data_IF_744861920857
#
_entry.id   IF_744861920857
#
_cell.length_a   1.000
_cell.length_b   1.000
_cell.length_c   1.000
_cell.angle_alpha   90.00
_cell.angle_beta   90.00
_cell.angle_gamma   90.00
#
_symmetry.space_group_name_H-M   'P 1'
#
loop_
_entity.id
_entity.type
_entity.pdbx_description
1 polymer ?
#
# COMPACT_ATOMS: atom_id res chain seq x y z
N UNK A 1 9.77 48.84 23.54
CA UNK A 1 10.35 47.28 24.71
C UNK A 1 11.41 46.55 23.92
N UNK A 2 12.34 46.35 24.66
CA UNK A 2 13.48 46.62 24.48
C UNK A 2 14.27 45.18 24.33
N UNK A 3 15.12 45.44 23.37
CA UNK A 3 16.22 44.37 23.06
C UNK A 3 16.83 43.77 24.00
N UNK A 4 16.38 43.07 24.81
CA UNK A 4 17.37 42.68 26.37
C UNK A 4 17.48 40.86 26.16
N UNK A 5 16.22 40.25 25.38
CA UNK A 5 16.35 38.91 26.06
C UNK A 5 16.60 37.99 24.50
N UNK A 6 18.00 38.16 23.59
CA UNK A 6 18.34 37.46 22.57
C UNK A 6 20.04 37.53 22.88
N UNK A 7 20.73 37.61 24.03
CA UNK A 7 22.07 37.64 24.10
C UNK A 7 22.17 37.36 25.69
N UNK A 8 21.49 36.63 25.87
CA UNK A 8 21.53 35.34 27.27
C UNK A 8 21.54 34.10 27.01
N UNK A 9 22.06 33.43 25.30
CA UNK A 9 22.11 31.93 24.92
C UNK A 9 23.34 31.67 24.21
N UNK A 10 24.13 32.58 24.81
CA UNK A 10 25.52 32.07 24.25
C UNK A 10 27.02 32.49 25.45
N UNK A 11 26.85 32.18 26.44
CA UNK A 11 28.44 31.66 27.58
C UNK A 11 28.14 30.88 28.44
N UNK A 12 28.68 29.54 28.28
CA UNK A 12 28.93 28.74 29.03
C UNK A 12 30.27 28.01 28.46
N UNK A 13 31.14 28.04 28.57
CA UNK A 13 32.43 27.95 28.64
C UNK A 13 32.88 27.10 29.77
N UNK A 14 32.99 25.81 29.42
CA UNK A 14 33.54 25.14 30.82
C UNK A 14 34.48 25.35 31.20
N UNK A 15 35.36 25.41 32.05
CA UNK A 15 37.30 25.18 32.30
C UNK A 15 37.02 23.49 32.42
N UNK A 16 38.10 23.19 31.58
CA UNK A 16 38.41 21.54 31.72
C UNK A 16 39.85 21.41 32.51
N UNK A 17 39.93 21.27 33.85
CA UNK A 17 41.08 20.85 34.28
C UNK A 17 42.07 19.68 34.07
N UNK A 18 43.15 20.10 33.44
CA UNK A 18 43.86 18.59 33.10
C UNK A 18 44.47 17.83 34.38
N UNK A 19 44.08 16.59 34.40
CA UNK A 19 44.99 15.73 35.27
C UNK A 19 45.66 14.85 34.24
N UNK A 20 46.84 14.76 34.61
CA UNK A 20 47.70 13.71 34.22
C UNK A 20 47.69 12.34 34.52
N UNK A 21 47.01 11.86 33.95
CA UNK A 21 47.14 10.02 34.84
C UNK A 21 48.25 9.13 33.75
N UNK A 22 49.41 8.92 33.68
CA UNK A 22 49.85 8.23 33.23
C UNK A 22 49.49 6.05 33.54
N UNK A 23 49.01 5.99 32.47
CA UNK A 23 48.54 4.53 32.66
C UNK A 23 48.09 4.01 31.26
N UNK A 24 48.98 3.27 31.01
CA UNK A 24 48.62 1.61 29.83
C UNK A 24 47.86 2.18 28.80
N UNK A 25 48.36 2.39 27.54
CA UNK A 25 47.47 2.37 26.06
C UNK A 25 46.62 1.15 26.03
N UNK A 26 45.95 0.63 26.58
CA UNK A 26 45.27 -0.02 25.85
C UNK A 26 44.31 0.14 24.93
N UNK A 27 44.50 -0.87 24.02
CA UNK A 27 44.29 -0.61 22.51
C UNK A 27 42.41 -0.87 22.74
N UNK A 28 41.67 0.35 22.98
CA UNK A 28 40.10 -0.06 22.31
C UNK A 28 39.96 -0.62 21.45
N UNK A 29 40.02 -2.06 21.29
CA UNK A 29 39.18 -2.21 19.95
C UNK A 29 37.71 -1.81 19.95
N UNK A 30 37.62 -0.85 18.63
CA UNK A 30 36.69 -0.81 17.98
C UNK A 30 35.69 -1.82 18.25
N UNK A 31 34.76 -1.83 18.81
CA UNK A 31 33.28 -2.83 18.78
C UNK A 31 32.76 -3.02 17.27
N UNK A 32 32.90 -3.31 16.50
CA UNK A 32 32.51 -3.43 14.91
C UNK A 32 31.21 -3.58 15.47
N UNK A 33 30.20 -2.13 15.14
CA UNK A 33 29.06 -2.25 14.86
C UNK A 33 28.49 -3.28 13.77
N UNK A 34 27.82 -4.23 14.34
CA UNK A 34 27.19 -5.45 13.75
C UNK A 34 25.95 -3.97 13.09
N UNK A 35 26.60 -4.03 11.53
CA UNK A 35 25.58 -3.06 11.09
C UNK A 35 23.92 -4.02 10.55
N UNK A 36 23.28 -3.67 11.67
CA UNK A 36 22.07 -4.23 11.55
C UNK A 36 21.14 -3.64 9.92
N UNK A 37 21.17 -4.71 9.27
CA UNK A 37 20.06 -4.36 8.12
C UNK A 37 19.54 -3.40 8.21
N UNK A 38 19.09 -1.89 7.59
CA UNK A 38 17.68 -1.43 8.18
C UNK A 38 17.02 -1.65 6.68
N UNK A 39 16.14 -2.43 7.41
CA UNK A 39 14.70 -3.43 6.56
C UNK A 39 14.22 -1.83 5.56
N UNK A 40 13.97 -1.12 6.59
CA UNK A 40 13.21 -0.43 5.56
C UNK A 40 14.14 0.62 4.07
N UNK A 41 15.37 0.24 4.27
CA UNK A 41 15.96 0.62 3.15
C UNK A 41 16.40 -0.79 2.01
N UNK A 42 17.02 -1.56 2.79
CA UNK A 42 17.07 -3.13 2.09
C UNK A 42 15.99 -4.16 1.51
N UNK A 43 15.05 -4.15 2.39
CA UNK A 43 13.68 -4.52 1.63
C UNK A 43 13.80 -5.01 0.32
N UNK A 44 13.92 -6.09 -0.47
CA UNK A 44 13.29 -6.36 -1.44
C UNK A 44 11.94 -7.31 -1.55
N UNK A 45 10.81 -6.88 -2.22
CA UNK A 45 9.76 -7.25 -2.35
C UNK A 45 9.79 -8.37 -3.72
N UNK A 46 9.55 -9.61 -3.21
CA UNK A 46 9.20 -10.57 -4.63
C UNK A 46 7.68 -10.70 -5.07
N UNK A 47 7.31 -11.18 -6.36
CA UNK A 47 6.22 -10.99 -6.52
C UNK A 47 5.25 -12.49 -5.54
N UNK A 48 3.95 -12.01 -5.51
CA UNK A 48 3.26 -13.13 -5.01
C UNK A 48 2.08 -14.38 -5.75
N UNK A 49 2.54 -15.27 -6.46
CA UNK A 49 1.81 -16.00 -7.24
C UNK A 49 0.12 -15.58 -7.27
N UNK A 50 -0.85 -15.85 -8.36
CA UNK A 50 -1.97 -15.67 -8.43
C UNK A 50 -2.13 -17.09 -7.61
N UNK A 51 -3.00 -16.78 -6.44
CA UNK A 51 -3.80 -17.85 -5.60
C UNK A 51 -5.03 -18.60 -6.03
N UNK A 52 -5.24 -18.56 -7.51
CA UNK A 52 -5.89 -19.49 -8.21
C UNK A 52 -5.71 -19.86 -9.51
N UNK A 53 -6.47 -20.71 -10.08
CA UNK A 53 -5.98 -21.13 -11.48
C UNK A 53 -7.20 -20.13 -12.37
N UNK A 54 -5.57 -19.60 -12.88
CA UNK A 54 -6.20 -17.87 -14.28
C UNK A 54 -7.68 -18.13 -14.82
N UNK A 55 -7.89 -19.84 -15.50
CA UNK A 55 -8.88 -20.03 -16.18
C UNK A 55 -9.89 -20.41 -15.31
N UNK A 56 -9.89 -20.18 -14.00
CA UNK A 56 -10.90 -20.65 -13.48
C UNK A 56 -12.05 -19.64 -12.68
N UNK A 57 -11.45 -18.30 -13.42
CA UNK A 57 -12.51 -17.08 -13.62
C UNK A 57 -13.75 -17.11 -14.56
N UNK A 58 -14.91 -16.37 -13.60
CA UNK A 58 -16.42 -16.16 -14.43
C UNK A 58 -15.91 -14.95 -15.14
N UNK A 59 -16.11 -14.87 -16.49
CA UNK A 59 -16.47 -13.28 -16.88
C UNK A 59 -14.79 -12.82 -17.09
N UNK A 60 -14.14 -13.02 -16.43
CA UNK A 60 -12.61 -12.76 -16.54
C UNK A 60 -12.19 -13.38 -17.20
N UNK A 61 -11.37 -13.23 -18.72
CA UNK A 61 -10.25 -13.76 -19.17
C UNK A 61 -9.20 -14.54 -18.50
N UNK A 62 -8.22 -15.49 -19.01
CA UNK A 62 -7.21 -16.00 -18.67
C UNK A 62 -5.68 -14.92 -19.18
N UNK A 63 -6.30 -14.35 -20.63
CA UNK A 63 -5.32 -13.59 -21.13
C UNK A 63 -5.22 -12.42 -20.19
N UNK A 64 -6.59 -11.84 -20.18
CA UNK A 64 -6.51 -10.41 -19.16
C UNK A 64 -5.98 -10.53 -17.94
N UNK A 65 -5.89 -11.70 -17.05
CA UNK A 65 -5.71 -12.19 -15.86
C UNK A 65 -3.95 -12.31 -15.23
N UNK A 66 -3.59 -12.74 -16.42
CA UNK A 66 -2.25 -12.97 -16.96
C UNK A 66 -1.44 -12.01 -17.29
N UNK A 67 -1.72 -11.07 -18.11
CA UNK A 67 -1.41 -10.24 -18.32
C UNK A 67 -1.24 -9.02 -17.63
N UNK A 68 -2.29 -8.80 -16.60
CA UNK A 68 -2.68 -7.77 -15.17
C UNK A 68 -1.70 -8.03 -14.23
N UNK A 69 -1.00 -9.78 -14.43
CA UNK A 69 -0.67 -9.82 -12.55
C UNK A 69 0.97 -9.54 -13.89
N UNK A 70 1.48 -10.21 -14.49
CA UNK A 70 3.19 -10.47 -15.63
C UNK A 70 2.91 -9.18 -15.85
N UNK A 71 1.87 -7.68 -16.21
CA UNK A 71 2.35 -6.63 -16.62
C UNK A 71 2.22 -5.36 -15.67
N UNK A 72 1.52 -5.41 -15.40
CA UNK A 72 0.77 -4.54 -13.97
C UNK A 72 1.86 -4.83 -12.66
N UNK A 73 1.32 -5.71 -12.20
CA UNK A 73 1.39 -6.24 -10.77
C UNK A 73 3.09 -6.62 -10.86
N UNK A 74 3.43 -7.35 -11.54
CA UNK A 74 4.81 -7.68 -11.56
C UNK A 74 5.44 -6.06 -11.77
N UNK A 75 5.34 -5.79 -12.93
CA UNK A 75 5.96 -4.13 -13.29
C UNK A 75 5.88 -2.98 -11.70
N UNK A 76 5.10 -3.47 -11.42
CA UNK A 76 4.75 -2.11 -10.06
C UNK A 76 5.83 -3.01 -8.59
N UNK A 77 5.76 -4.33 -8.43
CA UNK A 77 6.86 -4.83 -7.90
C UNK A 77 8.48 -4.36 -8.42
N UNK A 78 9.17 -4.63 -9.61
CA UNK A 78 10.25 -4.24 -9.73
C UNK A 78 10.30 -2.73 -9.62
N UNK A 79 9.42 -1.97 -10.15
CA UNK A 79 9.66 -0.51 -10.04
C UNK A 79 9.54 -0.20 -8.52
N UNK A 80 9.12 -0.81 -7.48
CA UNK A 80 9.24 -0.54 -5.99
C UNK A 80 10.56 -0.57 -5.72
N UNK A 81 11.13 -1.80 -6.06
CA UNK A 81 12.70 -2.59 -5.66
C UNK A 81 13.24 -1.16 -6.26
N UNK A 82 13.41 -0.98 -7.54
CA UNK A 82 14.18 0.26 -8.02
C UNK A 82 14.31 1.00 -7.54
N UNK A 83 12.79 1.72 -7.23
CA UNK A 83 12.79 3.35 -6.51
C UNK A 83 13.40 2.81 -4.68
N UNK A 84 13.41 1.58 -4.08
CA UNK A 84 14.23 2.26 -2.80
C UNK A 84 15.89 1.66 -2.58
N UNK A 85 16.35 1.27 -3.91
CA UNK A 85 17.60 1.04 -4.27
C UNK A 85 18.06 2.91 -4.74
N UNK A 86 17.38 3.28 -5.53
CA UNK A 86 17.55 4.81 -5.52
C UNK A 86 17.65 5.48 -4.37
N UNK A 87 16.85 5.53 -3.56
CA UNK A 87 16.28 6.33 -1.93
C UNK A 87 17.63 6.23 -1.57
N UNK A 88 18.52 4.79 -1.27
CA UNK A 88 19.33 4.41 -0.68
C UNK A 88 20.70 5.18 -1.10
N UNK A 89 20.78 5.18 -2.38
CA UNK A 89 21.75 5.67 -3.48
C UNK A 89 21.66 7.45 -2.73
N UNK A 90 20.44 8.34 -3.17
CA UNK A 90 20.20 9.39 -3.17
C UNK A 90 20.29 9.68 -1.41
N UNK A 91 20.38 9.11 -0.35
CA UNK A 91 20.62 9.42 0.52
C UNK A 91 22.00 9.65 1.37
N UNK A 92 22.55 8.60 0.63
CA UNK A 92 23.85 8.74 0.91
C UNK A 92 24.58 9.62 0.31
N UNK A 93 24.08 10.20 -0.92
CA UNK A 93 24.79 11.31 -1.90
C UNK A 93 24.23 12.81 -1.11
N UNK A 94 25.31 13.36 -0.63
CA UNK A 94 25.28 14.96 0.36
C UNK A 94 24.49 15.73 -1.09
N UNK A 95 25.20 15.49 -2.43
CA UNK A 95 24.62 16.51 -4.00
C UNK A 95 23.74 16.20 -3.97
N UNK A 96 22.23 15.34 -3.41
CA UNK A 96 20.96 15.05 -4.17
C UNK A 96 20.19 16.02 -3.30
N UNK A 97 19.96 16.80 -4.29
CA UNK A 97 18.30 17.96 -3.81
C UNK A 97 17.82 17.27 -3.27
N UNK A 98 16.89 17.94 -2.24
CA UNK A 98 15.42 17.67 -1.41
C UNK A 98 14.67 17.22 -2.37
N UNK A 99 14.39 17.86 -3.28
CA UNK A 99 13.02 17.85 -4.29
C UNK A 99 13.45 16.64 -5.23
N UNK A 100 14.22 16.07 -5.29
CA UNK A 100 14.80 14.56 -5.80
C UNK A 100 14.58 13.80 -5.53
N UNK A 101 14.67 13.65 -3.93
CA UNK A 101 14.71 13.31 -3.30
C UNK A 101 13.18 12.38 -2.32
N UNK A 102 12.22 13.94 -2.48
CA UNK A 102 10.90 13.68 -2.24
C UNK A 102 10.04 12.73 -3.53
N UNK A 103 10.72 13.52 -5.09
CA UNK A 103 10.06 12.51 -5.95
C UNK A 103 10.42 10.94 -5.85
N UNK A 104 11.03 10.74 -5.30
CA UNK A 104 11.51 9.55 -5.45
C UNK A 104 10.52 8.69 -3.96
N UNK A 105 10.80 9.81 -2.75
CA UNK A 105 9.57 9.20 -2.14
C UNK A 105 8.26 9.01 -2.41
N UNK A 106 7.63 9.91 -3.21
CA UNK A 106 6.54 9.62 -3.73
C UNK A 106 6.12 8.38 -5.13
N UNK A 107 7.08 8.25 -5.47
CA UNK A 107 7.36 6.89 -5.99
C UNK A 107 6.62 5.94 -5.53
N UNK A 108 8.00 5.96 -4.13
CA UNK A 108 7.97 4.86 -3.22
C UNK A 108 6.30 4.30 -2.83
N UNK A 109 5.96 5.68 -2.47
CA UNK A 109 4.37 5.55 -1.70
C UNK A 109 3.49 5.09 -3.26
N UNK A 110 3.63 5.03 -4.44
CA UNK A 110 2.64 5.12 -5.23
C UNK A 110 3.09 3.46 -5.58
N UNK A 111 4.11 3.10 -5.76
CA UNK A 111 4.37 1.83 -5.74
C UNK A 111 4.30 0.73 -4.90
N UNK A 112 4.24 0.97 -3.74
CA UNK A 112 4.21 0.01 -2.29
C UNK A 112 2.36 0.05 -2.77
N UNK A 113 1.65 1.35 -2.56
CA UNK A 113 0.16 1.34 -3.02
C UNK A 113 -0.24 0.40 -4.42
N UNK A 114 0.32 0.33 -5.28
CA UNK A 114 0.17 -0.34 -6.12
C UNK A 114 0.48 -2.05 -5.68
N UNK A 115 1.32 -1.99 -5.54
CA UNK A 115 1.61 -3.67 -5.32
C UNK A 115 0.71 -4.05 -4.21
N UNK A 116 0.74 -3.60 -3.21
CA UNK A 116 -0.22 -3.71 -1.83
C UNK A 116 -1.50 -4.07 -2.68
N UNK A 117 -2.50 -3.13 -3.12
CA UNK A 117 -3.47 -3.15 -4.06
C UNK A 117 -3.70 -4.70 -4.87
N UNK A 118 -3.07 -4.66 -5.88
CA UNK A 118 -3.07 -5.92 -6.59
C UNK A 118 -2.73 -6.82 -6.14
N UNK A 119 -2.29 -7.22 -4.66
CA UNK A 119 -2.04 -8.50 -4.45
C UNK A 119 -3.08 -8.47 -3.55
N UNK A 120 -4.44 -7.99 -2.60
CA UNK A 120 -4.96 -7.85 -2.25
C UNK A 120 -6.44 -7.74 -2.84
N UNK A 121 -6.01 -7.29 -4.27
CA UNK A 121 -7.23 -7.61 -5.34
C UNK A 121 -7.23 -8.92 -5.63
N UNK A 122 -5.96 -9.30 -6.41
CA UNK A 122 -6.24 -10.86 -6.78
C UNK A 122 -6.38 -12.18 -5.87
N UNK A 123 -5.67 -11.77 -4.17
CA UNK A 123 -6.34 -12.38 -2.95
C UNK A 123 -8.30 -12.41 -3.33
N UNK A 124 -8.61 -11.34 -3.61
CA UNK A 124 -10.05 -11.11 -4.01
C UNK A 124 -11.02 -11.99 -4.47
N UNK A 125 -10.13 -12.93 -5.91
CA UNK A 125 -11.01 -13.17 -6.74
C UNK A 125 -10.81 -14.60 -6.68
N UNK A 126 -11.42 -15.67 -7.42
CA UNK A 126 -11.58 -17.00 -7.91
C UNK A 126 -12.40 -17.88 -6.90
N UNK A 127 -13.50 -17.09 -5.80
CA UNK A 127 -14.41 -17.54 -4.75
C UNK A 127 -15.80 -17.95 -5.97
N UNK A 128 -16.39 -17.94 -5.07
CA UNK A 128 -17.80 -18.15 -5.92
C UNK A 128 -19.07 -17.20 -5.75
N UNK A 129 -18.54 -16.26 -5.35
CA UNK A 129 -18.86 -14.42 -4.83
C UNK A 129 -19.96 -14.70 -4.21
N UNK A 130 -20.52 -15.58 -3.46
CA UNK A 130 -21.49 -15.76 -2.55
C UNK A 130 -21.06 -15.03 -0.60
N UNK A 131 -21.80 -14.20 -0.26
CA UNK A 131 -21.43 -13.67 0.80
C UNK A 131 -21.73 -14.33 2.08
N UNK A 132 -21.23 -15.02 2.85
CA UNK A 132 -21.75 -15.39 4.35
C UNK A 132 -21.49 -15.03 5.47
N UNK A 133 -21.86 -15.66 6.66
CA UNK A 133 -20.83 -15.44 7.68
C UNK A 133 -21.09 -14.24 8.39
N UNK A 134 -20.28 -14.09 9.37
CA UNK A 134 -19.81 -12.86 10.05
C UNK A 134 -20.06 -11.45 9.12
N UNK A 135 -18.67 -11.27 8.29
CA UNK A 135 -18.47 -10.80 7.33
C UNK A 135 -19.84 -10.07 7.10
N UNK A 136 -20.56 -10.71 6.41
CA UNK A 136 -22.07 -10.52 5.43
C UNK A 136 -22.81 -9.28 6.79
N UNK A 137 -22.62 -10.43 7.80
CA UNK A 137 -23.46 -9.45 9.21
C UNK A 137 -23.12 -7.98 9.60
N UNK A 138 -21.44 -8.16 9.67
CA UNK A 138 -21.26 -6.57 9.82
C UNK A 138 -21.36 -5.47 8.73
N UNK A 139 -21.09 -6.25 7.79
CA UNK A 139 -21.47 -5.02 6.09
C UNK A 139 -22.75 -4.91 6.41
N UNK A 140 -23.97 -5.75 6.57
CA UNK A 140 -25.30 -5.39 6.81
C UNK A 140 -25.86 -4.12 7.95
N UNK A 141 -24.71 -5.00 8.85
CA UNK A 141 -24.88 -3.64 10.05
C UNK A 141 -24.42 -2.29 9.95
N UNK A 142 -23.42 -1.91 9.16
CA UNK A 142 -22.86 -0.50 8.79
C UNK A 142 -23.04 0.11 7.88
N UNK A 143 -23.98 -0.27 7.02
CA UNK A 143 -25.07 0.19 5.65
C UNK A 143 -26.09 0.00 5.84
N UNK A 144 -27.19 -0.61 6.75
CA UNK A 144 -28.40 -0.76 6.93
C UNK A 144 -28.59 -2.25 6.49
N UNK A 145 -28.37 -2.50 5.20
CA UNK A 145 -28.56 -4.19 4.59
C UNK A 145 -27.24 -4.42 3.65
N UNK A 146 -26.94 -5.32 3.42
CA UNK A 146 -26.00 -6.15 2.89
C UNK A 146 -26.43 -5.74 0.82
N UNK A 147 -27.33 -5.51 0.29
CA UNK A 147 -27.89 -5.03 -0.71
C UNK A 147 -27.35 -3.72 -1.09
N UNK A 148 -27.63 -2.71 -0.13
CA UNK A 148 -27.26 -1.15 0.15
C UNK A 148 -25.63 -1.13 0.25
N UNK A 149 -25.08 -1.90 0.65
CA UNK A 149 -23.69 -1.74 0.65
C UNK A 149 -23.08 -2.02 -0.76
N UNK A 150 -23.63 -3.00 -1.57
CA UNK A 150 -23.25 -3.95 -2.71
C UNK A 150 -23.24 -2.59 -3.68
N UNK A 151 -24.80 -2.06 -3.84
CA UNK A 151 -25.00 -0.68 -4.54
C UNK A 151 -24.70 0.43 -4.27
N UNK A 152 -24.03 0.70 -3.31
CA UNK A 152 -23.08 1.43 -3.14
C UNK A 152 -21.54 1.23 -3.59
N UNK A 153 -20.77 0.45 -3.35
CA UNK A 153 -19.60 -0.94 -4.29
C UNK A 153 -19.40 -0.74 -5.64
N UNK A 154 -20.81 -0.72 -6.55
CA UNK A 154 -20.90 -0.76 -7.66
C UNK A 154 -20.79 0.47 -8.02
N UNK A 155 -21.45 1.47 -7.54
CA UNK A 155 -21.88 2.93 -8.02
C UNK A 155 -20.84 3.69 -8.03
N UNK A 156 -19.74 3.12 -7.02
CA UNK A 156 -18.62 3.89 -6.92
C UNK A 156 -17.42 3.68 -8.10
N UNK A 157 -17.70 1.70 -8.03
CA UNK A 157 -16.95 1.56 -9.41
C UNK A 157 -17.42 1.91 -10.70
N UNK A 158 -18.62 2.10 -10.96
CA UNK A 158 -19.13 2.87 -12.25
C UNK A 158 -18.75 4.11 -12.52
N UNK A 159 -18.68 5.29 -11.36
CA UNK A 159 -18.10 5.76 -11.54
C UNK A 159 -16.48 6.31 -12.14
N UNK A 160 -15.82 5.61 -11.76
CA UNK A 160 -14.83 4.89 -12.25
C UNK A 160 -13.95 4.64 -13.69
N UNK A 161 -15.22 4.13 -13.92
CA UNK A 161 -14.94 3.70 -15.59
C UNK A 161 -14.87 4.66 -16.53
N UNK A 162 -13.91 4.04 -17.37
CA UNK A 162 -13.31 4.62 -18.48
C UNK A 162 -11.52 5.58 -17.75
N UNK A 163 -11.66 5.56 -16.81
CA UNK A 163 -10.35 6.23 -15.74
C UNK A 163 -9.16 5.35 -15.34
N UNK A 164 -9.18 5.56 -13.62
CA UNK A 164 -8.63 4.95 -13.09
C UNK A 164 -8.81 5.00 -11.70
N UNK A 165 -8.20 4.00 -10.86
CA UNK A 165 -8.81 3.92 -9.53
C UNK A 165 -9.23 2.57 -8.80
N UNK A 166 -9.35 2.54 -7.33
CA UNK A 166 -9.97 1.55 -7.17
C UNK A 166 -11.01 1.81 -5.98
N UNK A 167 -11.68 0.75 -5.77
CA UNK A 167 -12.81 0.71 -4.76
C UNK A 167 -12.42 -0.33 -3.87
N UNK A 168 -12.75 0.17 -2.56
CA UNK A 168 -12.20 -0.30 -1.62
C UNK A 168 -13.03 -0.44 -0.35
N UNK A 169 -13.82 -1.80 0.23
CA UNK A 169 -14.48 -1.74 1.43
C UNK A 169 -13.43 -1.87 2.75
N UNK A 170 -13.14 -0.79 3.36
CA UNK A 170 -12.66 -0.60 4.50
C UNK A 170 -12.68 -0.62 5.93
N UNK A 171 -12.16 -1.31 6.80
CA UNK A 171 -12.30 -1.12 8.83
C UNK A 171 -11.34 0.24 8.81
N UNK A 172 -12.13 1.45 9.13
CA UNK A 172 -11.27 1.57 9.67
C UNK A 172 -11.36 1.84 11.11
N UNK A 173 -9.76 1.80 11.46
CA UNK A 173 -8.93 1.21 12.71
C UNK A 173 -9.73 2.23 14.28
N UNK A 174 -9.99 3.81 13.45
CA UNK A 174 -9.88 4.97 14.39
C UNK A 174 -11.26 5.22 15.00
N UNK A 175 -12.28 5.17 13.62
CA UNK A 175 -13.87 5.29 13.76
C UNK A 175 -14.56 3.86 13.97
N UNK A 176 -14.09 2.90 13.82
CA UNK A 176 -14.01 0.84 13.97
C UNK A 176 -15.68 1.06 13.22
N UNK A 177 -15.32 1.66 11.85
CA UNK A 177 -16.66 1.42 11.15
C UNK A 177 -15.98 1.14 9.58
N UNK A 178 -17.07 0.04 9.29
CA UNK A 178 -16.49 -0.23 7.40
C UNK A 178 -17.36 0.55 6.81
N UNK A 179 -16.65 1.18 5.63
CA UNK A 179 -16.92 2.22 4.82
C UNK A 179 -16.29 1.53 3.45
N UNK A 180 -17.22 1.94 1.95
CA UNK A 180 -16.53 2.15 0.82
C UNK A 180 -15.85 3.22 0.56
N UNK A 181 -14.59 3.44 0.05
CA UNK A 181 -13.97 4.19 -0.32
C UNK A 181 -13.61 4.55 -1.82
N UNK A 182 -13.51 5.41 -2.33
CA UNK A 182 -13.08 5.81 -3.74
C UNK A 182 -11.74 6.56 -3.69
N UNK A 183 -10.52 5.67 -4.22
CA UNK A 183 -9.25 5.65 -4.38
C UNK A 183 -9.32 6.06 -5.94
N UNK A 184 -8.68 7.73 -6.42
CA UNK A 184 -8.19 8.21 -7.39
C UNK A 184 -7.00 7.45 -8.06
N UNK A 185 -6.00 6.96 -6.95
CA UNK A 185 -4.61 5.68 -7.29
C UNK A 185 -4.15 5.34 -6.37
N UNK A 186 -3.22 4.83 -6.60
CA UNK A 186 -2.64 4.05 -5.39
C UNK A 186 -2.50 4.49 -4.61
N UNK A 187 -2.07 5.73 -4.49
CA UNK A 187 -1.63 6.64 -3.11
C UNK A 187 -2.70 7.25 -1.90
N UNK A 188 -3.86 6.77 -2.42
CA UNK A 188 -5.42 7.23 -1.98
C UNK A 188 -5.76 6.53 -0.88
N UNK A 189 -4.70 5.90 -0.04
CA UNK A 189 -5.63 4.86 0.90
C UNK A 189 -5.65 5.27 2.34
N UNK A 190 -7.07 6.08 2.71
CA UNK A 190 -7.33 6.38 3.88
C UNK A 190 -6.43 6.30 5.18
N UNK A 191 -5.77 7.10 6.13
CA UNK A 191 -5.38 6.66 7.27
C UNK A 191 -5.99 6.01 8.01
N UNK A 192 -5.48 4.67 8.90
CA UNK A 192 -5.79 4.03 9.63
C UNK A 192 -6.61 2.95 9.04
N UNK A 193 -6.73 2.80 7.68
CA UNK A 193 -7.73 1.96 6.99
C UNK A 193 -7.77 0.64 6.12
N UNK A 194 -7.94 -0.11 7.24
CA UNK A 194 -7.16 -1.43 6.85
C UNK A 194 -8.26 -2.18 5.33
N UNK A 195 -7.83 -2.00 4.10
CA UNK A 195 -8.07 -3.06 3.33
C UNK A 195 -9.21 -3.90 3.44
N UNK A 196 -10.52 -4.69 3.20
CA UNK A 196 -10.96 -5.71 3.63
C UNK A 196 -11.42 -6.54 1.99
N UNK A 197 -12.02 -5.90 0.86
CA UNK A 197 -12.15 -5.76 -0.23
C UNK A 197 -11.83 -5.02 -1.46
N UNK A 198 -10.87 -5.23 -2.23
CA UNK A 198 -10.21 -4.87 -3.07
C UNK A 198 -10.60 -4.70 -4.62
N UNK A 199 -11.58 -3.88 -5.13
CA UNK A 199 -11.96 -3.70 -6.84
C UNK A 199 -11.14 -3.06 -7.47
N UNK A 200 -9.92 -3.51 -8.79
CA UNK A 200 -9.15 -2.68 -9.52
C UNK A 200 -10.31 -2.02 -10.32
N UNK A 201 -9.94 -0.81 -10.82
CA UNK A 201 -10.37 -0.09 -11.78
C UNK A 201 -9.82 0.70 -12.93
N UNK A 202 -8.63 0.45 -12.87
CA UNK A 202 -7.87 0.54 -13.55
C UNK A 202 -7.94 -0.07 -14.89
N UNK A 203 -8.14 0.68 -16.17
CA UNK A 203 -8.74 -0.04 -17.86
C UNK A 203 -7.70 -1.38 -18.33
N UNK A 204 -6.83 -1.78 -17.54
CA UNK A 204 -5.69 -2.78 -17.71
C UNK A 204 -6.70 -4.03 -17.00
N UNK A 205 -7.56 -3.53 -15.86
CA UNK A 205 -8.27 -4.68 -14.68
C UNK A 205 -9.39 -5.03 -15.95
N UNK A 206 -10.35 -4.58 -16.87
CA UNK A 206 -11.46 -5.15 -17.70
C UNK A 206 -11.38 -4.35 -19.33
N UNK A 207 -10.27 -3.61 -19.82
CA UNK A 207 -10.94 -2.98 -21.08
C UNK A 207 -10.28 -4.30 -22.46
N UNK A 208 -9.18 -5.44 -21.84
CA UNK A 208 -8.78 -6.29 -22.81
C UNK A 208 -10.66 -7.24 -23.28
N UNK A 209 -10.92 -7.49 -22.16
CA UNK A 209 -12.49 -8.45 -22.18
C UNK A 209 -13.94 -7.61 -22.22
N UNK A 210 -13.53 -6.07 -22.04
CA UNK A 210 -15.06 -5.45 -21.63
C UNK A 210 -15.12 -4.38 -22.55
N UNK A 211 -13.95 -4.05 -23.07
CA UNK A 211 -13.88 -2.27 -23.76
C UNK A 211 -14.16 -1.07 -22.64
N UNK A 212 -15.02 -0.15 -22.86
CA UNK A 212 -15.82 0.26 -22.34
C UNK A 212 -16.71 0.07 -21.58
N UNK A 213 -16.88 -1.17 -21.21
CA UNK A 213 -18.23 -1.65 -20.56
C UNK A 213 -17.87 -2.27 -19.09
N UNK A 214 -17.23 -0.99 -18.76
CA UNK A 214 -16.64 -1.17 -17.09
C UNK A 214 -18.40 -1.92 -16.12
N UNK A 215 -19.52 -1.79 -16.46
CA UNK A 215 -20.30 -2.32 -15.69
C UNK A 215 -20.40 -3.59 -15.59
N UNK A 216 -20.21 -4.51 -16.82
CA UNK A 216 -19.87 -5.88 -16.83
C UNK A 216 -19.34 -6.28 -16.58
N UNK A 217 -17.80 -5.79 -16.32
CA UNK A 217 -16.62 -6.08 -15.05
C UNK A 217 -16.58 -6.36 -13.84
N UNK A 218 -17.99 -5.36 -13.24
CA UNK A 218 -18.02 -5.17 -12.06
C UNK A 218 -18.90 -6.78 -11.59
N UNK A 219 -19.66 -6.95 -12.80
CA UNK A 219 -20.25 -7.81 -12.35
C UNK A 219 -19.77 -9.03 -12.67
N UNK A 220 -18.58 -9.71 -13.00
CA UNK A 220 -17.62 -10.46 -13.32
C UNK A 220 -16.91 -10.67 -11.93
N UNK A 221 -16.25 -8.89 -11.58
CA UNK A 221 -15.84 -8.95 -10.08
C UNK A 221 -16.49 -9.71 -9.26
N UNK A 222 -17.86 -9.19 -8.54
CA UNK A 222 -18.19 -10.05 -7.85
C UNK A 222 -18.59 -11.71 -7.56
N UNK A 223 -18.57 -11.73 -8.96
CA UNK A 223 -19.28 -13.72 -9.49
C UNK A 223 -18.23 -14.30 -8.96
N UNK A 224 -17.05 -13.83 -8.76
CA UNK A 224 -15.47 -14.34 -8.17
C UNK A 224 -14.85 -13.78 -6.86
N UNK A 225 -15.65 -13.23 -6.07
CA UNK A 225 -14.96 -13.03 -5.18
C UNK A 225 -15.19 -13.99 -4.25
N UNK A 226 -13.83 -13.92 -3.24
CA UNK A 226 -13.44 -14.74 -1.89
C UNK A 226 -13.75 -14.32 -0.72
N UNK A 227 -15.17 -14.59 -0.25
CA UNK A 227 -15.31 -13.48 0.57
C UNK A 227 -14.82 -14.32 2.23
N UNK A 228 -14.29 -15.88 1.84
CA UNK A 228 -13.35 -15.81 2.83
C UNK A 228 -12.24 -15.36 3.15
N UNK A 229 -11.46 -14.85 2.20
CA UNK A 229 -10.59 -13.98 2.11
C UNK A 229 -10.66 -12.40 2.56
N UNK A 230 -11.76 -12.12 2.83
CA UNK A 230 -12.36 -10.63 2.88
C UNK A 230 -12.38 -10.65 4.64
N UNK A 231 -12.96 -11.86 5.29
CA UNK A 231 -13.21 -11.87 5.85
C UNK A 231 -12.28 -12.36 7.27
N UNK A 232 -10.75 -13.00 6.57
CA UNK A 232 -9.71 -13.36 7.34
C UNK A 232 -9.25 -11.85 7.54
N UNK A 233 -9.00 -10.77 7.04
CA UNK A 233 -8.64 -9.20 6.89
C UNK A 233 -9.44 -8.29 8.04
N UNK A 234 -10.71 -9.25 8.24
CA UNK A 234 -11.11 -7.77 9.40
C UNK A 234 -11.14 -8.68 10.62
N UNK A 235 -10.69 -10.31 10.71
CA UNK A 235 -10.48 -10.83 11.99
C UNK A 235 -9.23 -10.38 12.22
N UNK A 236 -8.29 -10.01 11.72
CA UNK A 236 -6.94 -9.59 12.02
C UNK A 236 -6.59 -8.40 12.40
#
# INVERSE_FOLDING_TARGET
MSDTSRRKFMQASAAISLVAATGTLGRLEAAEETKMSAKAFDYQHAPVPLPFDSKSLKGISEKLIQSHWENNYTGAVKALNTVRGRLTQALNDAGTPPYVYNGLKREQLIRTGSVVLHELYFANLGGDGKASGDLRTRIAAAFGTFDAWEAEFRKIGQGLGGGSGWVVLGYNEKLKLLENYWLADHASNPPYTSPILVMDMYEHAYQMDYGAAAAKYIDAFFANIRWDKAAERLSA
#
